data_IF_213536085303
#
_entry.id   IF_213536085303
#
_cell.length_a   1.000
_cell.length_b   1.000
_cell.length_c   1.000
_cell.angle_alpha   90.00
_cell.angle_beta   90.00
_cell.angle_gamma   90.00
#
_symmetry.space_group_name_H-M   'P 1'
#
loop_
_entity.id
_entity.type
_entity.pdbx_description
1 polymer ?
#
# COMPACT_ATOMS: atom_id res chain seq x y z
N UNK A 1 -5.19 -7.45 3.50
CA UNK A 1 -4.03 -6.13 3.86
C UNK A 1 -4.97 -4.71 3.23
N UNK A 2 -4.67 -4.69 2.04
CA UNK A 2 -5.54 -2.95 1.58
C UNK A 2 -7.12 -2.83 2.13
N UNK A 3 -7.52 -4.25 2.22
CA UNK A 3 -9.13 -4.07 2.87
C UNK A 3 -9.16 -3.51 4.34
N UNK A 4 -8.45 -4.48 4.87
CA UNK A 4 -8.53 -3.86 6.40
C UNK A 4 -8.24 -2.63 6.60
N UNK A 5 -6.96 -2.32 6.13
CA UNK A 5 -6.88 -1.17 6.09
C UNK A 5 -7.53 0.06 5.83
N UNK A 6 -8.05 0.11 4.30
CA UNK A 6 -8.74 0.79 4.34
C UNK A 6 -10.40 0.98 5.08
N UNK A 7 -10.93 -0.30 5.74
CA UNK A 7 -11.64 -0.59 6.85
C UNK A 7 -11.29 0.06 7.92
N UNK A 8 -10.16 -0.15 8.78
CA UNK A 8 -9.94 0.56 9.84
C UNK A 8 -9.55 2.31 9.61
N UNK A 9 -9.12 2.44 8.34
CA UNK A 9 -9.25 4.40 8.36
C UNK A 9 -10.40 4.99 8.64
N UNK A 10 -11.48 3.84 7.64
CA UNK A 10 -13.27 4.75 7.75
C UNK A 10 -13.31 4.36 9.35
N UNK A 11 -13.04 3.17 10.32
CA UNK A 11 -13.20 3.11 11.49
C UNK A 11 -13.08 4.66 12.78
N UNK A 12 -11.70 4.84 12.22
CA UNK A 12 -10.93 6.31 12.52
C UNK A 12 -11.51 7.25 12.30
N UNK A 13 -12.61 7.49 11.53
CA UNK A 13 -13.37 8.20 10.78
C UNK A 13 -13.45 9.19 9.40
N UNK A 14 -12.27 8.51 8.63
CA UNK A 14 -11.76 9.12 7.27
C UNK A 14 -13.21 8.95 7.07
N UNK A 15 -13.38 9.57 5.48
CA UNK A 15 -14.39 9.61 4.37
C UNK A 15 -13.41 9.41 3.33
N UNK A 16 -12.71 10.46 3.14
CA UNK A 16 -12.34 10.58 1.71
C UNK A 16 -10.59 10.43 1.73
N UNK A 17 -10.95 8.91 1.61
CA UNK A 17 -9.70 7.99 0.92
C UNK A 17 -9.26 7.90 -0.18
N UNK A 18 -7.92 8.00 -0.71
CA UNK A 18 -7.44 7.93 -1.86
C UNK A 18 -6.54 6.32 -2.18
N UNK A 19 -6.43 5.64 -3.13
CA UNK A 19 -6.08 4.78 -3.81
C UNK A 19 -5.06 5.14 -4.48
N UNK A 20 -3.57 5.51 -4.49
CA UNK A 20 -2.63 5.83 -5.34
C UNK A 20 -2.21 4.48 -6.14
N UNK A 21 -1.97 4.19 -7.16
CA UNK A 21 -1.17 3.15 -7.92
C UNK A 21 -0.60 3.65 -8.99
N UNK A 22 0.55 3.27 -9.55
CA UNK A 22 0.78 2.79 -10.98
C UNK A 22 0.18 2.97 -12.02
N UNK A 23 0.16 3.43 -13.24
CA UNK A 23 -0.56 3.17 -14.48
C UNK A 23 -0.12 1.54 -15.00
N UNK A 24 1.22 0.96 -14.35
CA UNK A 24 1.66 -0.57 -14.94
C UNK A 24 0.47 -0.94 -14.36
N UNK A 25 -0.36 -2.11 -14.84
CA UNK A 25 -1.10 -3.22 -14.47
C UNK A 25 -0.19 -4.38 -13.93
N UNK A 26 0.02 -4.40 -12.33
CA UNK A 26 0.86 -5.33 -11.94
C UNK A 26 -0.67 -6.15 -11.27
N UNK A 27 -0.59 -7.47 -11.00
CA UNK A 27 -1.42 -8.18 -10.38
C UNK A 27 -1.60 -8.03 -9.47
N UNK A 28 -0.64 -7.71 -8.18
CA UNK A 28 -0.15 -7.38 -6.53
C UNK A 28 -0.94 -5.97 -6.53
N UNK A 29 -0.90 -5.18 -6.91
CA UNK A 29 -1.57 -3.90 -7.20
C UNK A 29 -3.11 -3.91 -7.53
N UNK A 30 -3.40 -4.86 -8.41
CA UNK A 30 -4.68 -5.19 -9.01
C UNK A 30 -5.48 -5.67 -7.01
N UNK A 31 -4.82 -6.61 -6.86
CA UNK A 31 -5.44 -7.13 -5.48
C UNK A 31 -5.40 -6.24 -4.33
N UNK A 32 -4.73 -4.94 -4.34
CA UNK A 32 -5.06 -3.97 -3.51
C UNK A 32 -5.70 -3.01 -3.66
N UNK A 33 -6.31 -2.65 -5.28
CA UNK A 33 -7.22 -2.09 -5.23
C UNK A 33 -8.93 -2.47 -5.25
N UNK A 34 -8.84 -4.38 -5.02
CA UNK A 34 -9.95 -4.73 -5.11
C UNK A 34 -10.04 -5.06 -3.87
N UNK A 35 -9.46 -4.65 -2.81
CA UNK A 35 -9.62 -4.76 -1.46
C UNK A 35 -10.20 -3.44 -0.89
N UNK A 36 -9.32 -2.29 -1.28
CA UNK A 36 -10.06 -0.94 -1.24
C UNK A 36 -11.16 -0.70 -1.69
N UNK A 37 -11.52 -1.27 -2.82
CA UNK A 37 -13.01 -1.08 -3.35
C UNK A 37 -14.01 -1.58 -2.51
N UNK A 38 -13.37 -2.95 -1.66
CA UNK A 38 -14.73 -3.38 -1.79
C UNK A 38 -15.05 -3.21 0.23
N UNK A 39 -13.74 -2.34 0.75
CA UNK A 39 -14.02 -1.51 2.10
C UNK A 39 -14.94 -0.13 1.67
N UNK A 40 -14.69 0.38 1.10
CA UNK A 40 -15.56 1.41 0.18
C UNK A 40 -16.96 1.50 -0.02
N UNK A 41 -16.93 0.40 -0.60
CA UNK A 41 -18.11 -0.32 -0.76
C UNK A 41 -19.07 -0.42 0.25
N UNK A 42 -18.86 -1.20 1.01
CA UNK A 42 -19.46 -1.57 2.28
C UNK A 42 -19.74 -0.84 3.35
N UNK A 43 -18.93 0.52 3.21
CA UNK A 43 -18.80 1.62 4.10
C UNK A 43 -20.19 3.15 3.24
N UNK A 44 -20.34 2.57 2.07
CA UNK A 44 -21.14 3.50 0.88
C UNK A 44 -20.50 4.79 0.79
N UNK A 45 -19.00 4.75 0.74
CA UNK A 45 -18.18 5.86 0.54
C UNK A 45 -17.60 5.73 -0.94
N UNK A 46 -17.73 7.04 -1.54
CA UNK A 46 -17.37 7.16 -2.89
C UNK A 46 -15.29 7.18 -3.03
N UNK A 47 -14.93 5.76 -3.80
CA UNK A 47 -14.09 5.32 -4.08
C UNK A 47 -12.77 6.25 -5.44
N UNK A 48 -11.97 6.46 -4.92
CA UNK A 48 -11.11 7.51 -5.89
C UNK A 48 -9.64 6.89 -6.05
N UNK A 49 -9.44 6.44 -6.81
CA UNK A 49 -8.00 5.39 -7.49
C UNK A 49 -7.67 6.30 -8.40
N UNK A 50 -6.53 7.13 -8.18
CA UNK A 50 -5.28 7.76 -8.79
C UNK A 50 -3.96 6.85 -9.55
N UNK A 51 -4.30 7.34 -10.56
CA UNK A 51 -3.31 6.63 -11.36
C UNK A 51 -1.82 7.74 -11.71
N UNK A 52 -0.55 7.11 -11.58
CA UNK A 52 0.78 7.69 -11.77
C UNK A 52 1.44 7.11 -12.34
N UNK A 53 2.35 7.70 -13.63
CA UNK A 53 3.21 7.15 -13.79
C UNK A 53 4.61 6.26 -13.34
N UNK A 54 4.83 5.88 -11.69
CA UNK A 54 5.91 5.38 -11.26
C UNK A 54 6.95 5.64 -11.48
N UNK A 55 7.49 7.12 -12.21
CA UNK A 55 8.39 7.72 -12.61
C UNK A 55 8.52 8.77 -11.22
N UNK A 56 9.20 9.17 -10.22
CA UNK A 56 9.32 9.77 -9.47
C UNK A 56 9.17 11.54 -10.14
N UNK A 57 10.04 11.72 -10.93
CA UNK A 57 9.84 13.04 -11.59
C UNK A 57 8.57 13.63 -12.34
N UNK A 58 7.89 12.76 -12.48
CA UNK A 58 6.90 13.18 -13.08
C UNK A 58 5.28 12.27 -12.35
N UNK A 59 5.81 11.73 -11.00
CA UNK A 59 4.39 11.36 -9.79
C UNK A 59 4.70 13.17 -9.05
N UNK A 60 6.09 13.26 -8.77
CA UNK A 60 6.15 14.97 -8.21
C UNK A 60 5.03 15.79 -8.87
N UNK A 61 4.67 16.33 -10.27
CA UNK A 61 4.40 17.18 -10.61
C UNK A 61 2.73 16.72 -10.42
N UNK A 62 2.51 15.33 -11.65
CA UNK A 62 1.00 14.97 -10.71
C UNK A 62 0.57 15.05 -9.36
N UNK A 63 1.40 14.93 -8.13
CA UNK A 63 1.47 14.63 -6.43
C UNK A 63 0.28 16.54 -6.57
N UNK A 64 1.18 17.06 -6.81
CA UNK A 64 1.04 18.93 -6.59
C UNK A 64 -0.01 18.98 -7.02
N UNK A 65 -0.01 19.22 -8.74
CA UNK A 65 -1.16 19.08 -9.35
C UNK A 65 -2.68 18.46 -8.21
N UNK A 66 -2.71 17.54 -7.91
CA UNK A 66 -4.03 17.23 -7.32
C UNK A 66 -3.92 17.30 -5.77
N UNK A 67 -2.78 17.65 -4.89
CA UNK A 67 -2.62 18.15 -3.98
C UNK A 67 -3.25 19.53 -3.69
N UNK A 68 -2.98 20.61 -4.76
CA UNK A 68 -2.97 21.89 -4.81
C UNK A 68 -5.05 21.71 -5.15
N UNK A 69 -5.45 21.22 -6.11
CA UNK A 69 -7.42 21.28 -6.41
C UNK A 69 -7.57 20.87 -5.12
N UNK A 70 -6.97 19.58 -4.64
CA UNK A 70 -7.93 18.28 -3.22
C UNK A 70 -7.37 17.83 -2.61
N UNK A 71 -7.22 17.60 -0.84
CA UNK A 71 -6.38 16.73 -0.31
C UNK A 71 -7.67 15.65 -0.01
N UNK A 72 -6.86 14.17 0.31
CA UNK A 72 -7.85 13.19 0.98
C UNK A 72 -7.71 13.70 2.28
N UNK A 73 -8.62 12.89 3.21
CA UNK A 73 -8.03 12.33 4.62
C UNK A 73 -7.44 11.58 5.03
N UNK A 74 -7.25 10.35 3.65
CA UNK A 74 -5.84 9.23 3.48
C UNK A 74 -5.42 9.30 2.48
N UNK A 75 -4.57 8.74 2.38
CA UNK A 75 -3.43 8.44 0.96
C UNK A 75 -3.33 6.84 0.98
N UNK A 76 -4.03 5.99 0.62
CA UNK A 76 -3.04 4.77 0.71
C UNK A 76 -2.79 4.58 -0.82
N UNK A 77 -1.21 4.09 -0.62
CA UNK A 77 -0.13 4.28 -1.61
C UNK A 77 0.48 2.71 -1.90
N UNK A 78 0.05 2.48 -3.23
CA UNK A 78 1.16 0.99 -3.13
C UNK A 78 2.55 0.40 -3.07
N UNK A 79 3.01 1.64 -2.53
CA UNK A 79 4.14 1.41 -2.63
C UNK A 79 4.70 2.70 -1.50
N UNK A 80 6.04 2.25 -0.81
CA UNK A 80 6.58 3.42 0.31
C UNK A 80 7.08 4.56 -0.62
N UNK A 81 7.84 4.17 -1.45
CA UNK A 81 8.85 5.30 -2.16
C UNK A 81 7.92 5.94 -2.89
N UNK A 82 7.08 5.54 -3.40
CA UNK A 82 5.89 6.21 -4.23
C UNK A 82 5.12 7.17 -2.90
N UNK A 83 5.02 6.69 -1.77
CA UNK A 83 4.38 7.41 -0.52
C UNK A 83 5.35 8.66 -0.11
N UNK A 84 6.28 7.82 -0.26
CA UNK A 84 7.59 9.22 0.30
C UNK A 84 7.77 10.41 -0.59
N UNK A 85 7.68 10.33 -1.69
CA UNK A 85 7.41 11.22 -2.73
C UNK A 85 6.05 11.78 -2.74
N UNK A 86 4.73 11.76 -2.69
CA UNK A 86 3.76 11.95 -1.92
C UNK A 86 3.88 13.25 -0.97
N UNK A 87 4.36 12.20 0.19
CA UNK A 87 4.75 13.22 1.72
C UNK A 87 5.81 14.21 1.24
N UNK A 88 6.14 14.25 0.38
CA UNK A 88 7.20 15.22 0.19
C UNK A 88 6.54 16.08 -0.44
N UNK A 89 5.67 15.97 -1.44
CA UNK A 89 4.81 16.71 -2.28
C UNK A 89 4.02 17.87 -1.40
N UNK A 90 3.54 17.03 -0.13
CA UNK A 90 2.17 17.43 0.71
C UNK A 90 3.06 18.93 1.13
N UNK A 91 4.32 18.29 1.96
CA UNK A 91 5.08 19.14 3.21
C UNK A 91 5.56 20.32 1.96
N UNK A 92 5.91 20.42 0.86
CA UNK A 92 6.30 21.40 0.13
C UNK A 92 4.96 22.17 -0.07
N UNK A 93 3.73 21.78 -0.14
CA UNK A 93 2.55 22.67 -0.07
C UNK A 93 2.26 22.60 1.73
N UNK A 94 2.70 22.55 2.34
CA UNK A 94 2.69 23.06 3.92
C UNK A 94 1.23 22.31 4.01
N UNK A 95 1.01 20.85 3.86
CA UNK A 95 -0.25 20.26 4.41
C UNK A 95 0.62 19.36 5.54
N UNK A 96 -0.06 19.53 6.49
CA UNK A 96 0.69 19.05 8.24
C UNK A 96 -0.04 17.53 7.85
N UNK A 97 1.16 16.29 7.88
CA UNK A 97 1.15 14.94 8.19
C UNK A 97 1.21 14.59 9.35
N UNK A 98 0.44 13.76 10.28
CA UNK A 98 -0.45 13.42 10.30
C UNK A 98 -2.08 14.34 10.17
N UNK A 99 -2.04 15.55 10.63
CA UNK A 99 -3.12 16.31 11.06
C UNK A 99 -3.92 16.80 10.27
N UNK A 100 -3.81 16.98 8.59
CA UNK A 100 -4.49 17.24 7.60
C UNK A 100 -4.65 16.11 6.27
N UNK A 101 -3.93 15.47 6.54
CA UNK A 101 -3.44 14.53 5.27
C UNK A 101 -2.47 12.71 5.96
N UNK A 102 -3.19 11.93 6.02
CA UNK A 102 -2.64 10.67 6.23
C UNK A 102 -2.39 9.74 5.29
N UNK A 103 -1.12 9.05 5.51
CA UNK A 103 -0.36 8.47 4.19
C UNK A 103 -0.03 7.06 4.66
N UNK A 104 -0.60 6.33 4.21
CA UNK A 104 0.06 4.30 4.57
C UNK A 104 0.64 3.76 3.23
N UNK A 105 1.65 3.81 3.35
CA UNK A 105 2.45 2.68 2.56
C UNK A 105 2.31 1.05 2.09
N UNK A 106 2.77 -0.07 1.61
CA UNK A 106 3.39 -0.76 1.64
C UNK A 106 4.95 -1.69 1.20
N UNK A 107 5.09 -2.80 1.95
CA UNK A 107 6.53 -3.23 1.64
C UNK A 107 7.12 -3.25 3.02
N UNK A 108 6.94 -1.69 3.54
CA UNK A 108 7.71 -1.58 4.88
C UNK A 108 9.05 -1.61 4.80
N UNK A 109 9.68 -0.68 3.71
CA UNK A 109 10.83 -0.67 3.15
C UNK A 109 11.71 0.09 3.98
N UNK A 110 13.00 0.69 3.67
CA UNK A 110 13.84 0.96 4.39
C UNK A 110 13.22 3.18 3.86
N UNK A 111 12.57 2.98 3.14
CA UNK A 111 11.88 3.89 2.63
C UNK A 111 11.06 4.96 3.94
N UNK A 112 10.16 3.92 4.07
CA UNK A 112 8.96 4.11 5.53
C UNK A 112 9.99 4.67 6.87
N UNK A 113 11.24 4.17 7.10
CA UNK A 113 11.72 4.56 8.00
C UNK A 113 12.41 6.07 7.94
N UNK A 114 13.30 6.05 6.79
CA UNK A 114 13.87 7.59 6.17
C UNK A 114 12.80 8.34 5.95
N UNK A 115 11.86 8.45 6.01
CA UNK A 115 10.81 9.93 5.86
C UNK A 115 10.55 10.72 7.18
N UNK A 116 9.96 11.85 6.68
CA UNK A 116 9.70 12.52 7.70
C UNK A 116 8.15 13.28 7.18
N UNK A 117 7.38 13.12 8.21
CA UNK A 117 6.94 12.04 9.25
C UNK A 117 7.44 10.64 8.84
N UNK A 118 7.63 10.00 9.56
CA UNK A 118 8.06 8.76 9.18
C UNK A 118 6.60 7.55 8.93
N UNK A 119 6.68 6.96 7.94
CA UNK A 119 5.56 6.38 7.03
C UNK A 119 5.06 4.97 7.62
N UNK A 120 4.26 5.74 8.11
CA UNK A 120 3.56 3.71 8.68
C UNK A 120 3.12 2.40 7.07
N UNK A 121 3.49 1.62 7.15
CA UNK A 121 3.32 0.97 6.04
C UNK A 121 2.77 -0.55 6.28
N UNK A 122 2.46 -1.30 5.58
CA UNK A 122 2.28 -2.86 5.66
C UNK A 122 3.33 -3.73 5.02
N UNK A 123 3.88 -4.11 6.26
CA UNK A 123 5.04 -5.33 6.40
C UNK A 123 4.18 -5.92 5.24
N UNK A 124 5.40 -6.24 4.24
CA UNK A 124 5.48 -8.22 3.51
C UNK A 124 6.67 -8.24 3.84
N UNK A 125 6.12 -9.61 4.49
CA UNK A 125 7.96 -10.40 5.50
C UNK A 125 8.52 -11.07 4.08
N UNK A 126 9.29 -10.04 3.31
CA UNK A 126 10.12 -11.07 2.44
C UNK A 126 10.64 -12.12 2.57
N UNK A 127 11.68 -12.00 3.90
CA UNK A 127 12.19 -13.43 3.89
C UNK A 127 11.34 -14.46 4.41
N UNK A 128 10.54 -14.44 4.74
CA UNK A 128 9.19 -15.70 5.75
C UNK A 128 9.24 -16.23 4.16
N UNK A 129 9.03 -15.16 3.07
CA UNK A 129 8.16 -15.64 1.75
C UNK A 129 8.81 -16.26 0.89
N UNK A 130 10.25 -15.85 1.28
CA UNK A 130 11.64 -16.34 0.69
C UNK A 130 12.53 -17.95 0.99
N UNK A 131 12.25 -18.04 2.27
CA UNK A 131 11.94 -19.52 2.91
C UNK A 131 11.08 -20.26 2.71
N UNK A 132 9.60 -19.75 3.12
CA UNK A 132 8.60 -20.99 2.53
C UNK A 132 8.09 -21.27 1.16
N UNK A 133 8.86 -20.40 0.23
CA UNK A 133 9.22 -20.49 -1.07
C UNK A 133 10.12 -21.45 -1.77
N UNK A 134 11.66 -21.44 -1.30
CA UNK A 134 12.52 -22.54 -1.05
C UNK A 134 11.57 -24.26 -0.87
N UNK A 135 11.32 -23.62 0.54
CA UNK A 135 11.09 -25.24 0.98
C UNK A 135 9.89 -25.86 0.12
N UNK A 136 8.84 -25.08 -0.46
CA UNK A 136 8.14 -25.45 -1.62
C UNK A 136 8.91 -25.92 -2.81
N UNK A 137 9.87 -25.46 -3.28
CA UNK A 137 10.45 -25.64 -4.48
C UNK A 137 11.13 -27.09 -4.27
N UNK A 138 12.04 -27.28 -2.84
CA UNK A 138 12.76 -28.31 -2.58
C UNK A 138 11.57 -29.68 -2.74
N UNK A 139 10.39 -29.30 -2.04
CA UNK A 139 9.29 -30.59 -1.81
C UNK A 139 8.96 -31.32 -3.14
N UNK A 140 8.71 -29.93 -3.66
CA UNK A 140 8.23 -29.75 -5.53
C UNK A 140 9.55 -30.93 -6.15
N UNK A 141 10.79 -30.33 -5.93
CA UNK A 141 11.85 -31.87 -6.67
C UNK A 141 12.06 -33.02 -5.79
N UNK A 142 11.63 -32.98 -4.92
CA UNK A 142 11.80 -34.70 -4.03
C UNK A 142 10.90 -35.54 -4.24
N UNK A 143 9.17 -34.71 -4.85
CA UNK A 143 8.29 -35.69 -5.01
C UNK A 143 8.76 -36.69 -6.12
N UNK A 144 8.15 -37.88 -6.00
CA UNK A 144 8.13 -39.30 -7.50
C UNK A 144 6.96 -38.82 -8.28
N UNK A 145 7.41 -39.19 -8.96
CA UNK A 145 6.37 -38.24 -10.50
C UNK A 145 5.15 -38.57 -10.37
N UNK A 146 4.42 -39.38 -9.60
CA UNK A 146 3.48 -40.18 -9.26
C UNK A 146 2.27 -39.27 -8.43
N UNK A 147 3.20 -38.14 -7.10
CA UNK A 147 2.89 -37.64 -5.95
C UNK A 147 2.24 -36.21 -6.69
N UNK A 148 0.66 -36.15 -6.37
CA UNK A 148 0.26 -35.07 -6.75
C UNK A 148 0.25 -33.89 -5.32
N UNK A 149 1.32 -32.67 -5.51
CA UNK A 149 1.73 -31.74 -4.54
C UNK A 149 0.03 -30.95 -4.59
N UNK A 150 -0.80 -31.28 -3.55
CA UNK A 150 -1.63 -30.62 -3.26
C UNK A 150 -2.08 -29.26 -2.49
N UNK A 151 -0.68 -28.74 -2.27
CA UNK A 151 -0.71 -27.08 -1.47
C UNK A 151 0.44 -26.28 -2.04
N UNK A 152 0.21 -26.01 -3.57
CA UNK A 152 1.22 -25.00 -4.24
C UNK A 152 1.07 -23.66 -3.73
N UNK A 153 -0.17 -23.13 -2.86
CA UNK A 153 -0.24 -21.72 -2.87
C UNK A 153 -0.83 -21.38 -1.26
N UNK A 154 0.46 -20.85 -0.59
CA UNK A 154 0.39 -20.50 0.76
C UNK A 154 0.49 -18.93 0.94
N UNK A 155 -0.32 -18.52 2.20
CA UNK A 155 -0.73 -17.46 2.75
C UNK A 155 0.11 -17.17 4.10
N UNK A 156 0.99 -15.74 3.50
CA UNK A 156 2.16 -15.34 4.61
C UNK A 156 1.27 -14.53 5.24
N UNK A 157 1.29 -14.44 6.90
CA UNK A 157 0.50 -13.51 7.67
C UNK A 157 1.49 -12.12 7.31
N UNK A 158 0.88 -10.57 6.93
CA UNK A 158 1.24 -9.61 7.04
C UNK A 158 1.14 -8.48 8.54
N UNK A 159 1.74 -7.99 8.70
CA UNK A 159 1.70 -6.87 9.44
C UNK A 159 1.64 -5.64 9.74
N UNK A 160 0.83 -4.36 9.77
CA UNK A 160 1.27 -2.87 9.77
C UNK A 160 1.82 -2.43 10.95
N UNK A 161 3.07 -2.07 10.50
CA UNK A 161 3.77 -1.05 11.49
C UNK A 161 3.56 0.26 11.34
N UNK A 162 2.59 1.10 12.45
CA UNK A 162 2.59 2.36 12.83
C UNK A 162 3.43 2.96 12.93
N UNK A 163 3.28 4.59 12.85
CA UNK A 163 4.49 5.45 12.20
C UNK A 163 3.62 6.39 12.79
N UNK A 164 4.55 7.14 11.92
CA UNK A 164 3.96 9.34 12.78
C UNK A 164 2.88 9.49 11.34
N UNK A 165 3.05 8.97 10.14
CA UNK A 165 2.19 9.48 8.98
C UNK A 165 0.27 9.19 9.66
N UNK A 166 0.28 8.27 10.65
CA UNK A 166 -1.21 8.66 10.70
C UNK A 166 -1.29 8.64 11.99
N UNK A 167 -2.62 9.01 12.71
CA UNK A 167 -2.80 9.51 13.95
C UNK A 167 -4.47 8.70 14.11
#
# INVERSE_FOLDING_TARGET
AAYDITKEMIQRGNKKIWMIKTIRNYAMNNLKVEGYLQAMKEANLEPRIIEVSGLTERNEVSFRELLQSEHPDVAIVVRDSMAVSFINVARLLHIHIPEELQVIGFQNTRYAELARPKLTSVNTPIYEMGEKAMDLLTSLMECEEDEEVTDIKQYIKYNVIERESIK
#
